data_IF_896299635164
#
_entry.id   IF_896299635164
#
_cell.length_a   1.000
_cell.length_b   1.000
_cell.length_c   1.000
_cell.angle_alpha   90.00
_cell.angle_beta   90.00
_cell.angle_gamma   90.00
#
_symmetry.space_group_name_H-M   'P 1'
#
loop_
_entity.id
_entity.type
_entity.pdbx_description
1 polymer ?
#
# COMPACT_ATOMS: atom_id res chain seq x y z
N UNK A 1 -4.93 -3.39 27.68
CA UNK A 1 -4.34 -2.62 26.67
C UNK A 1 -3.21 -2.89 25.68
N UNK A 2 -3.52 -2.67 25.10
CA UNK A 2 -1.93 -3.27 24.13
C UNK A 2 -1.43 -1.92 23.86
N UNK A 3 -0.76 -1.66 24.78
CA UNK A 3 0.11 0.02 24.30
C UNK A 3 1.09 -0.54 23.24
N UNK A 4 0.80 0.11 21.84
CA UNK A 4 2.18 -0.30 20.36
C UNK A 4 3.14 0.59 21.16
N UNK A 5 4.39 0.02 21.78
CA UNK A 5 5.84 0.84 21.71
C UNK A 5 6.45 0.88 20.65
N UNK A 6 6.62 2.46 19.83
CA UNK A 6 7.31 2.15 18.84
C UNK A 6 8.63 2.48 19.26
N UNK A 7 9.91 1.81 18.83
CA UNK A 7 11.45 2.33 18.75
C UNK A 7 12.36 2.97 17.67
N UNK A 8 12.49 3.93 17.50
CA UNK A 8 13.66 4.20 16.65
C UNK A 8 15.03 4.84 16.82
N UNK A 9 15.40 4.20 16.07
CA UNK A 9 16.96 5.16 16.05
C UNK A 9 17.30 6.21 14.93
N UNK A 10 17.86 7.04 15.41
CA UNK A 10 18.79 7.96 14.08
C UNK A 10 20.11 8.37 14.46
N UNK A 11 20.99 8.48 12.89
CA UNK A 11 20.39 8.61 11.93
C UNK A 11 19.80 6.59 11.28
N UNK A 12 18.70 6.48 10.77
CA UNK A 12 18.21 5.22 10.30
C UNK A 12 19.41 4.77 8.86
N UNK A 13 19.85 3.91 9.39
CA UNK A 13 21.07 3.40 8.52
C UNK A 13 20.31 1.98 7.81
N UNK A 14 20.38 2.15 6.46
CA UNK A 14 19.37 0.81 6.07
C UNK A 14 21.09 0.30 5.12
N UNK A 15 21.18 -1.41 5.47
CA UNK A 15 22.84 -1.92 4.47
C UNK A 15 23.38 -1.89 5.72
N UNK A 16 23.88 -3.46 5.39
CA UNK A 16 25.19 -3.62 5.90
C UNK A 16 26.69 -2.76 4.99
N UNK A 17 26.05 -2.12 4.11
CA UNK A 17 27.46 -1.47 3.65
C UNK A 17 27.35 0.25 4.25
N UNK A 18 26.43 0.64 4.86
CA UNK A 18 26.31 1.61 5.70
C UNK A 18 26.60 3.49 4.67
N UNK A 19 26.01 2.63 3.29
CA UNK A 19 25.86 3.83 2.56
C UNK A 19 24.81 4.87 2.81
N UNK A 20 23.84 4.56 3.48
CA UNK A 20 22.96 5.75 3.63
C UNK A 20 22.41 5.84 4.98
N UNK A 21 22.25 7.56 5.37
CA UNK A 21 21.75 7.61 6.59
C UNK A 21 20.61 8.58 6.51
N UNK A 22 19.53 8.47 7.21
CA UNK A 22 18.29 8.93 7.24
C UNK A 22 18.44 9.74 8.63
N UNK A 23 18.48 10.89 8.69
CA UNK A 23 18.38 11.86 9.79
C UNK A 23 16.87 12.32 10.28
N UNK A 24 15.93 11.82 9.43
CA UNK A 24 14.65 12.28 9.54
C UNK A 24 13.58 11.11 9.63
N UNK A 25 12.99 10.41 10.39
CA UNK A 25 11.89 9.54 10.80
C UNK A 25 10.97 9.86 10.79
N UNK A 26 9.51 8.88 10.50
CA UNK A 26 8.59 9.42 10.89
C UNK A 26 7.25 8.36 10.88
N UNK A 27 6.76 7.37 11.40
CA UNK A 27 5.76 6.90 11.93
C UNK A 27 4.54 7.31 12.40
N UNK A 28 3.55 5.67 11.97
CA UNK A 28 2.12 6.73 12.36
C UNK A 28 1.80 5.70 13.31
N UNK A 29 1.28 6.44 14.37
CA UNK A 29 0.65 5.50 15.56
C UNK A 29 -0.75 5.05 14.96
N UNK A 30 -0.40 3.35 15.62
CA UNK A 30 -1.62 2.39 15.09
C UNK A 30 -2.80 3.66 16.32
N UNK A 31 -4.02 3.62 15.59
CA UNK A 31 -5.47 4.04 16.06
C UNK A 31 -5.93 3.09 16.81
N UNK A 32 -6.13 3.49 18.18
CA UNK A 32 -6.65 2.95 19.16
C UNK A 32 -8.40 2.95 19.09
N UNK A 33 -8.41 1.88 18.15
CA UNK A 33 -10.31 1.22 17.95
C UNK A 33 -10.49 1.04 19.60
N UNK A 34 -10.36 1.73 20.27
CA UNK A 34 -10.99 2.11 21.82
C UNK A 34 -11.99 3.25 21.69
N UNK A 35 -13.55 2.72 21.75
CA UNK A 35 -14.33 3.86 21.52
C UNK A 35 -14.69 4.68 22.82
N UNK A 36 -13.47 4.36 23.42
CA UNK A 36 -13.72 4.83 25.11
C UNK A 36 -13.51 6.30 25.19
N UNK A 37 -13.96 7.31 25.80
CA UNK A 37 -13.47 8.58 25.72
C UNK A 37 -12.89 9.00 26.82
N UNK A 38 -11.55 8.45 26.86
CA UNK A 38 -10.17 8.49 27.74
C UNK A 38 -9.29 8.84 26.70
N UNK A 39 -8.35 9.88 27.57
CA UNK A 39 -7.64 10.46 27.08
C UNK A 39 -6.16 10.15 26.52
N UNK A 40 -5.81 9.96 25.39
CA UNK A 40 -4.95 9.36 24.94
C UNK A 40 -3.50 10.23 24.86
N UNK A 41 -2.48 9.39 26.69
CA UNK A 41 -1.68 9.81 26.83
C UNK A 41 -0.53 9.73 25.81
N UNK A 42 0.29 10.61 25.09
CA UNK A 42 1.42 9.88 24.46
C UNK A 42 2.95 10.14 24.98
N UNK A 43 3.26 9.19 25.79
CA UNK A 43 5.04 9.21 26.27
C UNK A 43 6.30 9.53 25.37
N UNK A 44 7.08 10.20 24.95
CA UNK A 44 7.96 9.77 24.67
C UNK A 44 9.09 9.81 25.37
N UNK A 45 9.86 9.12 25.04
CA UNK A 45 10.93 9.05 25.68
C UNK A 45 12.67 9.11 24.80
N UNK A 46 13.60 9.95 25.03
CA UNK A 46 14.75 10.12 24.11
C UNK A 46 15.61 9.98 24.98
N UNK A 47 16.73 8.86 24.44
CA UNK A 47 17.95 8.36 25.02
C UNK A 47 19.13 8.65 23.91
N UNK A 48 19.92 9.65 24.17
CA UNK A 48 21.21 9.91 23.35
C UNK A 48 22.79 8.77 23.67
N UNK A 49 23.34 8.36 22.79
CA UNK A 49 25.09 7.92 23.29
C UNK A 49 25.90 8.71 22.26
N UNK A 50 25.27 9.99 21.92
CA UNK A 50 26.72 10.94 21.82
C UNK A 50 27.52 11.76 22.13
N UNK A 51 28.91 11.71 21.87
CA UNK A 51 29.39 11.80 23.24
C UNK A 51 30.00 13.50 22.99
N UNK A 52 28.99 14.43 21.42
CA UNK A 52 28.97 15.63 21.27
C UNK A 52 27.26 15.94 21.33
N UNK A 53 27.03 17.20 21.74
CA UNK A 53 25.64 17.77 22.09
C UNK A 53 24.99 17.98 20.46
N UNK A 54 23.78 16.87 20.38
CA UNK A 54 22.85 16.87 19.51
C UNK A 54 21.84 17.33 19.57
N UNK A 55 21.50 17.89 18.72
CA UNK A 55 20.31 19.00 18.48
C UNK A 55 18.85 17.91 17.78
N UNK A 56 18.00 17.27 18.22
CA UNK A 56 16.93 16.95 17.23
C UNK A 56 15.37 17.99 17.24
N UNK A 57 14.87 17.81 16.87
CA UNK A 57 12.74 18.10 16.56
C UNK A 57 11.91 17.11 16.40
N UNK A 58 11.12 17.05 17.56
CA UNK A 58 9.92 15.97 17.90
C UNK A 58 8.96 16.62 17.10
N UNK A 59 8.13 16.09 15.75
CA UNK A 59 6.46 16.49 16.04
C UNK A 59 5.76 15.34 15.84
N UNK A 60 4.58 15.59 16.32
CA UNK A 60 3.47 15.35 16.62
C UNK A 60 2.25 15.91 15.55
N UNK A 61 1.82 15.37 14.44
CA UNK A 61 1.05 15.58 13.59
C UNK A 61 -0.15 14.93 13.39
N UNK A 62 -1.56 15.27 13.27
CA UNK A 62 -2.61 14.33 12.26
C UNK A 62 -2.48 13.97 11.01
N UNK A 63 -2.23 12.61 10.87
CA UNK A 63 -2.20 12.35 9.53
C UNK A 63 -3.48 12.74 8.79
N UNK A 64 -3.19 13.22 7.79
CA UNK A 64 -4.20 13.97 6.82
C UNK A 64 -4.85 12.94 5.96
N UNK A 65 -5.84 12.64 5.67
CA UNK A 65 -6.41 11.75 4.51
C UNK A 65 -6.29 10.46 5.09
N UNK A 66 -6.33 10.06 6.18
CA UNK A 66 -5.94 8.88 6.84
C UNK A 66 -7.22 7.52 6.02
N UNK A 67 -8.54 8.25 6.27
CA UNK A 67 -9.50 7.34 5.71
C UNK A 67 -9.67 7.81 3.70
N UNK A 68 -9.09 6.53 3.25
CA UNK A 68 -8.78 6.81 1.98
C UNK A 68 -10.49 6.58 0.65
N UNK A 69 -10.99 7.58 0.49
CA UNK A 69 -12.16 7.56 -0.58
C UNK A 69 -12.06 7.04 -1.79
N UNK A 70 -13.20 6.41 -2.21
CA UNK A 70 -13.15 5.86 -3.50
C UNK A 70 -13.32 6.60 -4.68
N UNK A 71 -12.22 6.35 -5.69
CA UNK A 71 -12.13 7.22 -6.77
C UNK A 71 -11.67 8.36 -6.86
N UNK A 72 -10.97 9.03 -5.31
CA UNK A 72 -9.57 9.86 -4.89
C UNK A 72 -8.50 9.31 -4.81
N UNK A 73 -7.80 10.00 -5.51
CA UNK A 73 -6.34 9.98 -5.66
C UNK A 73 -5.33 10.71 -5.02
N UNK A 74 -4.97 9.84 -3.81
CA UNK A 74 -3.82 10.68 -3.24
C UNK A 74 -2.32 10.47 -2.98
N UNK A 75 -1.78 11.73 -2.92
CA UNK A 75 -0.25 11.41 -3.41
C UNK A 75 0.37 11.79 -2.26
N UNK A 76 2.06 11.18 -2.16
CA UNK A 76 2.81 11.80 -0.74
C UNK A 76 4.03 11.15 -1.24
N UNK A 77 5.35 11.98 -0.49
CA UNK A 77 6.55 11.32 -0.40
C UNK A 77 6.63 10.26 0.30
N UNK A 78 7.57 9.13 0.34
CA UNK A 78 8.34 8.21 1.16
C UNK A 78 9.41 7.99 0.81
N UNK A 79 9.80 7.79 2.29
CA UNK A 79 11.72 7.29 2.09
C UNK A 79 11.70 6.20 3.14
N UNK A 80 12.72 5.43 3.46
CA UNK A 80 12.97 4.19 3.92
C UNK A 80 12.82 4.25 5.46
N UNK A 81 12.78 4.90 6.20
CA UNK A 81 12.65 5.93 7.38
C UNK A 81 11.49 6.64 7.55
N UNK A 82 10.83 6.40 6.92
CA UNK A 82 9.28 7.43 6.66
C UNK A 82 7.84 6.80 6.25
N UNK A 83 7.53 5.49 6.20
CA UNK A 83 6.90 4.30 5.99
C UNK A 83 5.59 5.33 6.30
N UNK A 84 4.46 4.94 4.99
CA UNK A 84 3.14 5.56 5.12
C UNK A 84 1.95 4.12 5.19
N UNK A 85 1.08 4.51 5.91
CA UNK A 85 -0.06 3.55 5.77
C UNK A 85 -1.69 4.34 5.89
N UNK A 86 -2.82 3.88 5.04
CA UNK A 86 -3.40 4.29 5.22
C UNK A 86 -4.84 3.92 5.64
N UNK A 87 -5.86 3.93 5.74
CA UNK A 87 -7.19 2.72 5.56
C UNK A 87 -8.08 3.15 4.80
N UNK A 88 -8.81 1.69 4.68
CA UNK A 88 -10.17 1.88 3.84
C UNK A 88 -10.87 0.80 4.55
N UNK A 89 -12.37 1.38 3.92
CA UNK A 89 -13.43 0.44 4.28
C UNK A 89 -14.21 0.19 3.15
N UNK A 90 -14.87 -0.56 2.79
CA UNK A 90 -15.66 -0.80 2.07
C UNK A 90 -17.03 -0.52 1.92
N UNK A 91 -17.90 0.17 1.58
CA UNK A 91 -18.87 0.58 1.08
C UNK A 91 -19.90 -0.27 0.83
N UNK A 92 -21.12 -0.10 1.07
CA UNK A 92 -21.88 -1.49 1.17
C UNK A 92 -22.07 -2.09 -0.05
N UNK A 93 -22.19 -0.90 -1.36
CA UNK A 93 -22.11 -1.78 -2.73
C UNK A 93 -20.82 -2.12 -3.67
N UNK A 94 -19.68 -2.01 -2.76
CA UNK A 94 -18.58 -2.72 -3.64
C UNK A 94 -17.74 -3.88 -2.77
N UNK A 95 -18.27 -5.31 -3.86
CA UNK A 95 -17.84 -6.57 -3.57
C UNK A 95 -15.97 -6.56 -3.83
N UNK A 96 -15.34 -5.82 -4.60
CA UNK A 96 -13.96 -5.86 -5.09
C UNK A 96 -13.96 -4.65 -5.29
N UNK A 97 -12.63 -4.20 -5.03
CA UNK A 97 -11.65 -2.75 -5.63
C UNK A 97 -10.50 -3.31 -6.31
N UNK A 98 -9.98 -2.29 -7.29
CA UNK A 98 -8.60 -2.23 -7.47
C UNK A 98 -8.03 -1.13 -6.75
N UNK A 99 -7.02 -1.60 -6.19
CA UNK A 99 -5.66 -0.22 -5.82
C UNK A 99 -4.72 -0.27 -6.80
N UNK A 100 -4.70 0.85 -7.28
CA UNK A 100 -3.82 1.03 -8.33
C UNK A 100 -2.95 2.35 -7.87
N UNK A 101 -1.35 1.40 -7.70
CA UNK A 101 -0.69 2.68 -7.21
C UNK A 101 0.50 3.17 -9.08
N UNK A 102 0.44 4.60 -8.66
CA UNK A 102 1.65 5.18 -9.67
C UNK A 102 2.75 5.80 -8.87
N UNK A 103 3.91 5.93 -9.77
CA UNK A 103 5.06 6.67 -9.37
C UNK A 103 5.81 6.80 -11.01
N UNK A 104 6.41 7.76 -10.87
CA UNK A 104 7.46 8.51 -12.09
C UNK A 104 8.64 8.06 -11.55
N UNK A 105 9.23 7.53 -10.39
CA UNK A 105 10.48 7.34 -9.97
C UNK A 105 10.93 5.62 -9.81
N UNK A 106 11.97 5.29 -10.14
CA UNK A 106 12.16 4.02 -10.85
C UNK A 106 12.46 2.95 -8.91
N UNK A 107 12.20 4.08 -8.08
CA UNK A 107 12.91 3.28 -6.49
C UNK A 107 11.64 2.44 -6.10
N UNK A 108 12.66 1.60 -5.52
CA UNK A 108 11.49 0.18 -5.37
C UNK A 108 10.82 0.45 -3.64
N UNK A 109 9.46 0.00 -4.11
CA UNK A 109 8.51 -0.20 -2.53
C UNK A 109 8.16 -1.16 -2.14
N UNK A 110 7.63 -1.70 -1.46
CA UNK A 110 6.42 -2.64 -0.96
C UNK A 110 5.40 -1.85 -0.94
N UNK A 111 4.45 -2.28 -1.72
CA UNK A 111 2.75 -2.42 -1.15
C UNK A 111 2.73 -3.00 -0.35
N UNK A 112 1.94 -3.07 0.70
CA UNK A 112 1.38 -4.41 1.58
C UNK A 112 -0.46 -3.72 1.99
N UNK A 113 -1.52 -4.83 1.62
CA UNK A 113 -2.65 -5.07 2.43
C UNK A 113 -2.80 -5.97 3.55
N UNK A 114 -3.37 -5.19 4.97
CA UNK A 114 -3.15 -5.73 5.73
C UNK A 114 -4.58 -5.31 6.26
N UNK A 115 -5.10 -6.26 7.28
CA UNK A 115 -6.12 -6.34 8.41
C UNK A 115 -5.99 -4.89 8.95
N UNK A 116 -7.47 -4.38 9.18
CA UNK A 116 -7.07 -3.55 9.87
C UNK A 116 -7.37 -3.56 11.57
N UNK A 117 -6.02 -4.29 11.85
CA UNK A 117 -5.63 -4.55 13.22
C UNK A 117 -4.28 -4.27 13.60
N UNK A 118 -3.85 -4.26 14.94
CA UNK A 118 -3.01 -3.41 15.91
C UNK A 118 -2.25 -4.83 15.61
N UNK A 119 -0.27 -4.83 16.27
CA UNK A 119 0.33 -3.92 15.41
C UNK A 119 0.14 -3.48 13.61
N UNK A 120 0.51 -2.35 13.30
CA UNK A 120 0.94 -2.38 11.53
C UNK A 120 2.33 -2.73 11.41
N UNK A 121 2.41 -3.95 10.38
CA UNK A 121 3.87 -3.63 9.91
C UNK A 121 4.21 -2.83 8.87
N UNK A 122 4.67 -1.92 9.37
CA UNK A 122 5.20 -1.01 8.35
C UNK A 122 6.80 -0.65 8.01
N UNK A 123 7.47 -1.46 8.46
CA UNK A 123 8.62 -1.87 8.38
C UNK A 123 8.98 -2.43 7.40
N UNK A 124 10.32 -2.42 6.24
CA UNK A 124 10.77 -3.48 5.62
C UNK A 124 10.91 -4.71 6.23
N UNK A 125 11.73 -4.93 7.00
CA UNK A 125 12.11 -6.08 7.81
C UNK A 125 10.19 -6.57 8.00
N UNK A 126 9.17 -6.64 8.52
CA UNK A 126 8.48 -6.66 9.17
C UNK A 126 7.07 -6.66 8.14
N UNK A 127 7.28 -6.17 7.09
CA UNK A 127 6.11 -5.64 5.87
C UNK A 127 5.67 -6.59 5.49
N UNK A 128 6.56 -8.22 5.56
CA UNK A 128 6.17 -9.71 4.93
C UNK A 128 5.39 -10.13 5.57
N UNK A 129 5.71 -10.03 7.12
CA UNK A 129 4.79 -10.98 7.59
C UNK A 129 2.78 -11.00 7.95
N UNK A 130 2.45 -10.01 7.59
CA UNK A 130 1.49 -9.79 7.23
C UNK A 130 0.71 -9.67 5.62
N UNK A 131 -0.47 -10.13 5.32
CA UNK A 131 -1.09 -9.27 4.25
C UNK A 131 -0.89 -9.77 2.70
N UNK A 132 -1.62 -9.14 1.69
CA UNK A 132 -1.18 -9.21 0.58
C UNK A 132 -0.44 -8.43 -0.26
N UNK A 133 1.07 -8.85 -0.80
CA UNK A 133 1.89 -7.65 -1.19
C UNK A 133 2.40 -7.61 -2.47
N UNK A 134 2.76 -6.36 -2.79
CA UNK A 134 3.28 -6.58 -4.21
C UNK A 134 4.47 -5.69 -4.31
N UNK A 135 5.70 -5.60 -4.92
CA UNK A 135 6.35 -4.51 -5.28
C UNK A 135 6.80 -3.78 -6.34
N UNK A 136 6.58 -2.32 -6.09
CA UNK A 136 6.67 -1.83 -6.95
C UNK A 136 7.33 -1.23 -7.51
N UNK A 137 8.07 -0.58 -8.46
CA UNK A 137 8.65 0.41 -9.11
C UNK A 137 8.34 1.75 -9.56
N UNK A 138 7.85 1.38 -10.76
CA UNK A 138 6.61 2.71 -10.99
C UNK A 138 4.88 2.50 -11.26
N UNK A 139 4.66 1.84 -11.47
CA UNK A 139 3.45 1.06 -11.44
C UNK A 139 2.87 -0.24 -10.41
N UNK A 140 1.78 -0.21 -9.91
CA UNK A 140 1.35 -1.48 -9.48
C UNK A 140 -0.07 -1.33 -9.17
N UNK A 141 -0.87 -2.51 -9.02
CA UNK A 141 -1.92 -3.34 -9.09
C UNK A 141 -2.73 -4.13 -7.93
N UNK A 142 -3.28 -4.63 -7.13
CA UNK A 142 -3.82 -5.34 -6.51
C UNK A 142 -5.50 -5.22 -5.99
N UNK A 143 -5.96 -6.20 -6.54
CA UNK A 143 -7.41 -6.34 -6.53
C UNK A 143 -7.75 -6.79 -4.97
N UNK A 144 -8.39 -6.39 -4.28
CA UNK A 144 -8.93 -6.27 -2.65
C UNK A 144 -10.29 -6.99 -2.74
N UNK A 145 -10.64 -7.87 -2.50
CA UNK A 145 -12.15 -8.61 -1.97
C UNK A 145 -12.63 -7.82 -0.24
N UNK A 146 -13.99 -7.61 -0.77
CA UNK A 146 -14.36 -7.06 0.91
C UNK A 146 -14.68 -8.57 1.66
N UNK A 147 -14.85 -9.75 1.38
CA UNK A 147 -14.78 -10.67 2.10
C UNK A 147 -13.53 -11.09 2.80
N UNK A 148 -12.22 -10.60 2.40
CA UNK A 148 -11.12 -11.17 3.19
C UNK A 148 -10.62 -10.07 3.84
N UNK A 149 -11.26 -8.74 3.80
CA UNK A 149 -11.17 -7.63 4.86
C UNK A 149 -12.78 -7.12 4.75
N UNK A 150 -13.36 -7.68 5.68
CA UNK A 150 -14.60 -6.89 6.40
C UNK A 150 -15.24 -5.84 7.29
N UNK A 151 -13.61 -6.09 8.08
CA UNK A 151 -13.66 -4.81 8.98
C UNK A 151 -13.21 -3.49 8.22
N UNK A 152 -12.74 -3.43 7.00
CA UNK A 152 -12.18 -2.60 6.56
C UNK A 152 -9.88 -3.17 6.52
N UNK A 153 -9.39 -2.10 5.93
CA UNK A 153 -7.71 -3.11 6.09
C UNK A 153 -7.25 -1.72 5.58
N UNK A 154 -5.96 -2.14 5.85
CA UNK A 154 -4.66 -0.68 5.50
C UNK A 154 -3.63 -1.15 4.72
N UNK A 155 -3.47 -0.11 3.89
CA UNK A 155 -2.94 0.16 2.67
C UNK A 155 -1.15 0.88 3.14
N UNK A 156 -0.37 -0.12 3.15
CA UNK A 156 1.14 -0.06 3.70
C UNK A 156 1.75 0.22 2.83
N UNK A 157 2.67 1.46 2.75
CA UNK A 157 3.84 1.74 1.44
C UNK A 157 5.17 1.82 2.50
N UNK A 158 6.17 0.81 1.82
CA UNK A 158 7.32 0.95 2.58
C UNK A 158 8.57 0.79 1.12
N UNK A 159 9.23 1.93 1.38
CA UNK A 159 10.18 2.14 0.60
C UNK A 159 11.63 1.36 0.58
N UNK A 160 12.23 0.38 -0.47
CA UNK A 160 13.27 -0.12 -0.23
C UNK A 160 14.64 0.69 0.05
N UNK A 161 15.75 0.31 0.59
CA UNK A 161 17.09 0.99 0.18
C UNK A 161 17.59 0.93 -1.06
N UNK A 162 16.85 -0.09 -1.08
CA UNK A 162 17.89 -1.00 -2.53
C UNK A 162 16.79 -1.04 -3.63
N UNK A 163 16.99 -1.30 -4.82
CA UNK A 163 15.87 -1.68 -6.15
C UNK A 163 16.29 -3.67 -6.05
N UNK A 164 16.60 -4.01 -5.60
CA UNK A 164 16.93 -5.46 -5.58
C UNK A 164 15.49 -6.26 -5.48
N UNK A 165 14.39 -6.34 -4.50
CA UNK A 165 13.46 -6.50 -4.86
C UNK A 165 12.44 -6.09 -6.19
N UNK A 166 12.78 -5.14 -6.95
CA UNK A 166 12.00 -4.69 -8.10
C UNK A 166 12.94 -5.10 -9.86
N UNK A 167 14.19 -5.24 -9.46
CA UNK A 167 15.16 -5.82 -10.47
C UNK A 167 16.03 -6.66 -9.98
N UNK A 168 16.07 -7.51 -11.17
CA UNK A 168 17.23 -8.29 -11.15
C UNK A 168 18.61 -7.86 -11.84
N UNK A 169 19.35 -6.84 -11.57
CA UNK A 169 20.59 -6.07 -11.62
C UNK A 169 20.77 -4.81 -11.45
N UNK A 170 21.91 -4.15 -12.22
CA UNK A 170 23.09 -3.58 -11.56
C UNK A 170 22.32 -2.72 -10.69
N UNK A 171 22.90 -1.95 -9.40
CA UNK A 171 22.22 -0.83 -7.83
C UNK A 171 22.88 0.12 -8.53
N UNK A 172 21.72 1.18 -8.92
CA UNK A 172 22.17 2.38 -9.08
C UNK A 172 21.15 3.22 -7.47
N UNK A 173 22.56 3.37 -6.89
CA UNK A 173 22.68 3.76 -5.68
C UNK A 173 22.44 5.55 -5.74
N UNK A 174 21.57 5.73 -5.68
CA UNK A 174 20.71 7.21 -5.24
C UNK A 174 20.93 7.77 -3.87
N UNK A 175 21.88 9.29 -3.82
CA UNK A 175 22.14 10.12 -2.81
C UNK A 175 21.18 10.14 -1.98
N UNK A 176 20.02 10.03 -2.27
CA UNK A 176 18.56 10.25 -1.35
C UNK A 176 17.13 9.46 -2.37
N UNK A 177 16.51 8.23 -1.14
CA UNK A 177 15.82 7.59 -1.79
C UNK A 177 14.18 8.12 -0.86
N UNK A 178 13.83 9.10 -1.49
CA UNK A 178 12.60 9.51 -1.77
C UNK A 178 12.13 9.20 -2.67
N UNK A 179 10.61 8.49 -2.75
CA UNK A 179 9.47 8.36 -3.38
C UNK A 179 8.64 8.55 -3.63
N UNK A 180 8.09 9.78 -4.42
CA UNK A 180 6.72 10.29 -5.17
C UNK A 180 6.02 9.78 -5.18
N UNK A 181 4.49 9.17 -4.66
CA UNK A 181 3.79 8.29 -5.43
C UNK A 181 2.43 8.80 -5.59
N UNK A 182 1.64 8.31 -6.01
CA UNK A 182 -0.12 8.71 -6.04
C UNK A 182 -0.60 7.26 -6.22
N UNK A 183 -1.70 6.84 -5.61
CA UNK A 183 -2.63 5.77 -5.63
C UNK A 183 -4.25 6.09 -5.48
N UNK A 184 -4.74 5.34 -5.92
CA UNK A 184 -6.21 5.23 -6.40
C UNK A 184 -7.04 3.97 -5.47
N UNK A 185 -8.31 4.20 -5.43
CA UNK A 185 -9.20 3.22 -5.15
C UNK A 185 -9.84 2.75 -5.86
N UNK A 186 -10.11 2.54 -6.60
CA UNK A 186 -10.97 1.73 -8.05
C UNK A 186 -12.18 1.11 -7.52
N UNK A 187 -13.38 1.00 -7.79
CA UNK A 187 -14.45 -0.08 -7.53
C UNK A 187 -13.86 -0.94 -9.20
N UNK A 188 -13.96 -2.36 -8.71
CA UNK A 188 -13.95 -3.49 -10.27
C UNK A 188 -15.59 -3.21 -10.69
N UNK A 189 -15.06 -4.06 -11.95
CA UNK A 189 -16.79 -4.73 -12.69
C UNK A 189 -17.14 -5.81 -11.54
N UNK A 190 -18.64 -5.82 -11.36
CA UNK A 190 -19.04 -6.57 -10.49
C UNK A 190 -19.14 -7.70 -11.09
N UNK A 191 -19.03 -9.07 -10.85
CA UNK A 191 -19.29 -10.27 -11.31
C UNK A 191 -20.24 -10.63 -11.96
N UNK A 192 -21.37 -10.30 -11.38
CA UNK A 192 -22.53 -10.19 -12.42
C UNK A 192 -22.53 -9.64 -13.92
N UNK A 193 -22.21 -8.66 -13.55
CA UNK A 193 -21.97 -7.78 -14.92
C UNK A 193 -20.96 -8.20 -16.10
N UNK A 194 -19.95 -9.08 -15.29
CA UNK A 194 -18.84 -9.97 -16.10
C UNK A 194 -19.48 -11.22 -16.82
N UNK A 195 -20.42 -11.93 -15.75
CA UNK A 195 -21.29 -13.21 -16.52
C UNK A 195 -22.38 -12.41 -17.75
N UNK A 196 -23.03 -11.42 -17.70
CA UNK A 196 -23.55 -11.21 -18.66
C UNK A 196 -22.72 -10.77 -19.73
N UNK A 197 -21.95 -9.83 -19.51
CA UNK A 197 -21.12 -9.71 -21.09
C UNK A 197 -20.17 -11.06 -21.39
N UNK A 198 -20.29 -12.11 -20.58
CA UNK A 198 -19.98 -13.44 -20.76
C UNK A 198 -20.75 -14.21 -21.79
N UNK A 199 -21.97 -13.91 -21.38
CA UNK A 199 -23.21 -14.42 -22.30
C UNK A 199 -23.44 -13.75 -23.35
N UNK A 200 -22.98 -13.05 -23.49
CA UNK A 200 -23.49 -11.77 -25.06
C UNK A 200 -22.38 -12.63 -25.81
N UNK A 201 -21.23 -12.54 -25.34
CA UNK A 201 -19.99 -12.86 -26.43
C UNK A 201 -20.44 -14.52 -27.30
N UNK A 202 -20.97 -14.88 -26.29
CA UNK A 202 -21.25 -16.61 -26.35
C UNK A 202 -22.12 -16.81 -27.26
N UNK A 203 -23.16 -15.82 -26.97
CA UNK A 203 -24.11 -15.96 -27.82
C UNK A 203 -24.56 -15.24 -29.46
N UNK A 204 -23.17 -14.02 -29.43
CA UNK A 204 -23.11 -14.06 -30.85
C UNK A 204 -22.01 -14.75 -31.81
N UNK A 205 -21.02 -15.21 -30.88
CA UNK A 205 -20.69 -16.34 -31.36
C UNK A 205 -21.26 -17.82 -31.86
N UNK A 206 -21.97 -18.16 -31.62
CA UNK A 206 -23.07 -19.74 -31.85
C UNK A 206 -24.13 -18.60 -32.78
N UNK A 207 -24.48 -17.85 -32.94
CA UNK A 207 -25.15 -16.63 -33.81
C UNK A 207 -24.29 -17.24 -35.16
N UNK A 208 -22.88 -16.27 -35.62
CA UNK A 208 -22.44 -16.31 -36.54
C UNK A 208 -22.00 -18.37 -36.47
N UNK A 209 -21.82 -19.11 -36.05
CA UNK A 209 -21.71 -20.27 -36.46
C UNK A 209 -22.77 -21.21 -37.16
N UNK A 210 -24.28 -20.37 -36.52
CA UNK A 210 -25.49 -20.77 -37.48
C UNK A 210 -25.76 -20.40 -38.40
N UNK A 211 -25.45 -19.41 -38.57
CA UNK A 211 -25.20 -18.13 -39.50
C UNK A 211 -24.50 -18.50 -41.08
N UNK A 212 -23.03 -19.49 -40.37
CA UNK A 212 -21.94 -19.72 -41.26
C UNK A 212 -22.36 -21.18 -41.93
N UNK A 213 -23.00 -21.92 -41.11
CA UNK A 213 -23.70 -23.36 -41.22
C UNK A 213 -24.86 -23.26 -42.09
N UNK A 214 -25.77 -22.60 -41.96
CA UNK A 214 -26.74 -22.13 -43.06
C UNK A 214 -26.60 -21.33 -44.13
N UNK A 215 -25.36 -20.87 -44.38
CA UNK A 215 -24.84 -19.97 -45.41
C UNK A 215 -24.31 -21.04 -46.57
N UNK A 216 -23.58 -22.14 -45.37
CA UNK A 216 -22.80 -23.18 -46.60
C UNK A 216 -24.02 -24.18 -47.13
N UNK A 217 -24.82 -24.92 -45.83
CA UNK A 217 -25.74 -25.40 -46.33
C UNK A 217 -26.47 -24.97 -47.84
N UNK A 218 -27.32 -23.77 -47.93
CA UNK A 218 -28.12 -23.04 -48.74
C UNK A 218 -27.00 -22.83 -50.35
N UNK A 219 -25.95 -23.01 -50.40
CA UNK A 219 -24.95 -23.04 -51.47
C UNK A 219 -24.69 -24.39 -51.98
N UNK A 220 -25.04 -25.57 -51.62
CA UNK A 220 -25.20 -26.77 -51.99
C UNK A 220 -26.25 -27.51 -53.08
#
# INVERSE_FOLDING_TARGET
MISNILTYKLPFNYSNIGLFRYYKAAHILCPLLSGSNNESRIVVSVSTNSIQNVTFILRLDVQKSFNVLLNKEVSFNLSPSEPVYYYYSFKQNASMVLLHVKSDDVICMTLSIQNSSCPVFDLLETVQYDGLRQTVSKTGGIIISKDEYPLGLFIVFVVHSDNSACHRGNYQATNSRTKNISFVVKPTVDFNYQIINCLIVIFIFISILVFTTFCYHTKR
#
